data_IF_928714960745
#
_entry.id   IF_928714960745
#
_cell.length_a   1.000
_cell.length_b   1.000
_cell.length_c   1.000
_cell.angle_alpha   90.00
_cell.angle_beta   90.00
_cell.angle_gamma   90.00
#
_symmetry.space_group_name_H-M   'P 1'
#
loop_
_entity.id
_entity.type
_entity.pdbx_description
1 polymer ?
#
# COMPACT_ATOMS: atom_id res chain seq x y z
N UNK A 1 7.98 -31.67 -10.02
CA UNK A 1 9.69 -31.36 -9.17
C UNK A 1 9.99 -30.07 -9.39
N UNK A 2 10.77 -29.76 -10.00
CA UNK A 2 11.47 -28.63 -10.26
C UNK A 2 10.44 -27.65 -11.00
N UNK A 3 9.80 -27.83 -11.32
CA UNK A 3 8.69 -26.78 -11.80
C UNK A 3 7.84 -26.12 -10.62
N UNK A 4 7.12 -27.50 -9.61
CA UNK A 4 6.60 -26.97 -8.44
C UNK A 4 7.43 -26.17 -7.46
N UNK A 5 8.89 -26.36 -7.45
CA UNK A 5 9.75 -25.65 -6.85
C UNK A 5 9.85 -24.54 -7.07
N UNK A 6 9.97 -24.01 -8.53
CA UNK A 6 10.13 -22.58 -8.52
C UNK A 6 8.97 -22.01 -8.69
N UNK A 7 7.77 -22.33 -9.02
CA UNK A 7 6.58 -22.07 -9.10
C UNK A 7 6.42 -21.49 -7.42
N UNK A 8 6.38 -22.14 -6.24
CA UNK A 8 6.68 -21.66 -4.92
C UNK A 8 7.40 -21.04 -4.72
N UNK A 9 8.63 -21.10 -5.13
CA UNK A 9 9.69 -20.12 -4.71
C UNK A 9 9.43 -19.05 -5.69
N UNK A 10 9.17 -18.43 -6.53
CA UNK A 10 8.38 -17.35 -6.96
C UNK A 10 7.70 -16.41 -6.47
N UNK A 11 6.38 -17.27 -6.00
CA UNK A 11 5.05 -16.96 -5.25
C UNK A 11 5.54 -16.31 -4.21
N UNK A 12 6.84 -17.29 -3.44
CA UNK A 12 6.84 -16.75 -1.87
C UNK A 12 8.03 -15.85 -2.25
N UNK A 13 8.95 -15.40 -3.37
CA UNK A 13 9.56 -14.30 -3.47
C UNK A 13 8.63 -12.68 -3.74
N UNK A 14 7.67 -12.91 -4.32
CA UNK A 14 6.66 -12.27 -4.63
C UNK A 14 6.06 -11.44 -3.70
N UNK A 15 5.64 -12.48 -2.75
CA UNK A 15 4.92 -11.96 -0.93
C UNK A 15 6.05 -11.11 -0.28
N UNK A 16 7.64 -11.85 -0.73
CA UNK A 16 8.57 -11.42 0.69
C UNK A 16 9.35 -10.00 -0.34
N UNK A 17 9.56 -10.12 -1.07
CA UNK A 17 10.77 -9.42 -1.78
C UNK A 17 9.51 -7.92 -2.10
N UNK A 18 8.58 -7.81 -1.85
CA UNK A 18 7.88 -6.61 -1.74
C UNK A 18 7.85 -6.05 -0.24
N UNK A 19 8.26 -6.32 0.67
CA UNK A 19 8.38 -6.28 1.89
C UNK A 19 9.71 -4.87 1.90
N UNK A 20 9.13 -3.78 2.01
CA UNK A 20 9.47 -2.51 1.60
C UNK A 20 10.67 -2.12 3.03
N UNK A 21 11.73 -1.99 2.89
CA UNK A 21 12.99 -1.54 3.88
C UNK A 21 12.51 -1.06 4.91
N UNK A 22 11.08 -0.39 5.06
CA UNK A 22 10.39 -0.07 5.90
C UNK A 22 9.41 -0.92 6.99
N UNK A 23 8.89 -1.73 6.32
CA UNK A 23 8.15 -3.01 6.62
C UNK A 23 9.47 -3.84 7.51
N UNK A 24 10.43 -4.49 6.66
CA UNK A 24 11.95 -4.82 7.33
C UNK A 24 12.16 -4.15 8.51
N UNK A 25 12.29 -3.34 8.43
CA UNK A 25 12.71 -2.45 9.69
C UNK A 25 11.64 -2.42 10.92
N UNK A 26 10.68 -2.09 10.50
CA UNK A 26 9.50 -2.30 11.70
C UNK A 26 9.35 -3.56 12.32
N UNK A 27 9.89 -4.97 11.26
CA UNK A 27 9.45 -6.05 11.88
C UNK A 27 10.92 -6.47 12.78
N UNK A 28 12.20 -6.01 11.97
CA UNK A 28 12.62 -6.43 12.84
C UNK A 28 13.24 -6.06 14.23
N UNK A 29 12.96 -4.39 14.29
CA UNK A 29 13.01 -4.12 15.82
C UNK A 29 11.79 -4.71 16.26
N UNK A 30 10.42 -4.64 16.09
CA UNK A 30 9.59 -5.69 16.85
C UNK A 30 10.08 -6.99 16.80
N UNK A 31 10.78 -8.25 16.29
CA UNK A 31 11.61 -8.91 16.92
C UNK A 31 12.18 -8.90 18.09
N UNK A 32 13.07 -7.24 17.92
CA UNK A 32 14.31 -7.01 18.80
C UNK A 32 13.44 -6.63 19.99
N UNK A 33 11.86 -6.74 20.39
CA UNK A 33 11.50 -6.31 21.67
C UNK A 33 11.15 -5.10 21.76
N UNK A 34 12.07 -3.69 20.82
CA UNK A 34 12.42 -2.23 21.78
C UNK A 34 11.86 -1.66 20.97
N UNK A 35 11.01 -0.67 21.06
CA UNK A 35 11.00 0.60 20.68
C UNK A 35 9.69 0.55 19.33
N UNK A 36 8.94 -0.68 19.37
CA UNK A 36 7.93 -1.36 18.16
C UNK A 36 6.86 -0.30 18.16
N UNK A 37 6.12 -0.13 19.39
CA UNK A 37 5.31 1.31 18.98
C UNK A 37 6.15 2.26 18.28
N UNK A 38 7.30 3.17 18.95
CA UNK A 38 7.30 4.41 18.08
C UNK A 38 8.02 4.18 17.16
N UNK A 39 8.35 3.03 16.22
CA UNK A 39 9.05 3.24 15.43
C UNK A 39 7.74 2.92 14.33
N UNK A 40 6.72 2.29 14.67
CA UNK A 40 5.83 1.64 13.94
C UNK A 40 4.85 3.06 13.86
N UNK A 41 4.85 3.95 14.67
CA UNK A 41 4.03 4.99 14.67
C UNK A 41 4.42 6.15 13.85
N UNK A 42 5.46 6.22 13.81
CA UNK A 42 6.26 7.06 12.87
C UNK A 42 6.25 6.60 11.62
N UNK A 43 6.73 5.65 11.21
CA UNK A 43 6.42 4.55 9.90
C UNK A 43 4.95 5.10 9.30
N UNK A 44 3.85 5.00 10.12
CA UNK A 44 2.43 5.03 9.78
C UNK A 44 2.31 6.53 9.42
N UNK A 45 2.86 7.42 10.53
CA UNK A 45 2.67 8.77 10.23
C UNK A 45 3.49 9.32 9.02
N UNK A 46 4.72 8.75 8.37
CA UNK A 46 5.55 9.19 7.55
C UNK A 46 4.40 8.80 6.32
N UNK A 47 3.85 7.62 5.91
CA UNK A 47 2.90 7.17 4.98
C UNK A 47 2.14 7.41 4.61
N UNK A 48 1.23 8.22 5.90
CA UNK A 48 0.32 9.24 5.72
C UNK A 48 0.45 10.58 5.45
N UNK A 49 1.70 10.90 5.94
CA UNK A 49 1.94 12.20 4.90
C UNK A 49 2.30 12.10 3.57
N UNK A 50 3.19 10.95 3.38
CA UNK A 50 3.42 10.60 1.55
C UNK A 50 1.73 10.46 1.31
N UNK A 51 1.53 9.82 1.56
CA UNK A 51 -0.13 9.31 0.83
C UNK A 51 -0.99 11.09 0.77
N UNK A 52 -0.94 11.92 1.79
CA UNK A 52 -2.01 13.20 1.87
C UNK A 52 -0.68 14.05 0.86
N UNK A 53 0.13 14.05 0.87
CA UNK A 53 1.17 15.01 -0.07
C UNK A 53 0.67 14.27 -1.44
N UNK A 54 0.33 13.36 -2.00
CA UNK A 54 0.49 12.85 -3.14
C UNK A 54 -1.05 12.87 -3.63
N UNK A 55 -2.10 12.96 -3.03
CA UNK A 55 -3.35 12.84 -3.17
C UNK A 55 -3.59 14.27 -2.96
N UNK A 56 -2.84 15.20 -2.56
CA UNK A 56 -3.44 17.07 -3.13
C UNK A 56 -2.60 17.14 -3.90
N UNK A 57 -1.34 16.44 -4.04
CA UNK A 57 -0.49 17.19 -5.36
C UNK A 57 -1.59 16.63 -6.76
N UNK A 58 -1.64 15.79 -7.02
CA UNK A 58 -2.69 14.94 -8.44
C UNK A 58 -3.64 16.11 -7.92
N UNK A 59 -4.26 16.11 -7.08
CA UNK A 59 -5.49 16.91 -7.04
C UNK A 59 -5.67 18.79 -7.70
N UNK A 60 -4.74 19.05 -7.12
CA UNK A 60 -4.00 20.24 -7.70
C UNK A 60 -4.16 20.27 -9.40
N UNK A 61 -3.37 18.90 -9.71
CA UNK A 61 -3.49 19.36 -11.36
C UNK A 61 -4.53 18.13 -11.81
N UNK A 62 -5.43 17.63 -11.00
CA UNK A 62 -6.86 17.31 -11.64
C UNK A 62 -7.63 17.92 -12.50
N UNK A 63 -7.40 19.57 -11.57
CA UNK A 63 -8.48 20.30 -10.98
C UNK A 63 -9.22 21.16 -12.19
N UNK A 64 -8.61 20.80 -13.67
CA UNK A 64 -9.59 21.61 -15.02
C UNK A 64 -9.67 20.81 -15.36
N UNK A 65 -9.46 19.10 -15.07
CA UNK A 65 -10.50 17.99 -15.70
C UNK A 65 -11.67 17.13 -15.13
N UNK A 66 -11.53 17.95 -13.80
CA UNK A 66 -12.11 17.03 -12.27
C UNK A 66 -13.90 16.71 -12.82
N UNK A 67 -14.42 17.46 -13.65
CA UNK A 67 -16.25 17.78 -13.67
C UNK A 67 -16.14 16.95 -14.78
N UNK A 68 -15.31 16.52 -15.59
CA UNK A 68 -15.08 15.66 -16.38
C UNK A 68 -15.28 13.67 -16.06
N UNK A 69 -14.38 13.29 -14.88
CA UNK A 69 -13.51 12.53 -14.49
C UNK A 69 -14.04 12.05 -13.63
N UNK A 70 -14.85 13.04 -12.75
CA UNK A 70 -15.49 13.12 -11.30
C UNK A 70 -16.43 11.77 -11.28
N UNK A 71 -17.65 11.71 -12.21
CA UNK A 71 -18.39 10.70 -12.12
C UNK A 71 -17.63 9.20 -12.21
N UNK A 72 -17.21 8.56 -12.87
CA UNK A 72 -16.21 7.78 -13.51
C UNK A 72 -15.45 7.21 -12.63
N UNK A 73 -14.96 8.44 -11.84
CA UNK A 73 -13.65 8.35 -10.57
C UNK A 73 -14.61 7.58 -9.52
N UNK A 74 -16.00 8.06 -8.93
CA UNK A 74 -16.67 7.88 -7.83
C UNK A 74 -17.72 6.16 -8.71
N UNK A 75 -17.50 6.14 -9.81
CA UNK A 75 -18.35 4.90 -10.02
C UNK A 75 -17.36 3.62 -10.26
N UNK A 76 -16.16 4.15 -10.52
CA UNK A 76 -14.86 2.73 -10.42
C UNK A 76 -14.83 2.71 -8.67
N UNK A 77 -14.69 3.19 -7.47
CA UNK A 77 -14.61 3.73 -6.82
C UNK A 77 -15.58 2.89 -5.85
N UNK A 78 -16.64 3.01 -6.33
CA UNK A 78 -18.10 2.50 -5.45
C UNK A 78 -17.78 0.72 -6.03
N UNK A 79 -17.88 0.84 -7.23
CA UNK A 79 -17.59 -0.83 -7.75
C UNK A 79 -16.25 -1.97 -7.15
N UNK A 80 -15.23 -0.89 -6.85
CA UNK A 80 -14.66 -1.67 -6.29
C UNK A 80 -14.45 -1.79 -4.64
N UNK A 81 -14.79 -0.93 -3.88
CA UNK A 81 -15.64 -1.12 -2.80
C UNK A 81 -16.65 -2.25 -2.25
N UNK A 82 -17.18 -2.01 -2.98
CA UNK A 82 -18.30 -3.01 -3.28
C UNK A 82 -17.71 -4.91 -3.13
N UNK A 83 -17.02 -4.90 -4.24
CA UNK A 83 -16.10 -5.71 -4.39
C UNK A 83 -15.33 -6.38 -3.39
N UNK A 84 -14.95 -5.77 -2.70
CA UNK A 84 -14.09 -5.83 -1.43
C UNK A 84 -14.96 -6.35 -0.18
N UNK A 85 -15.96 -5.53 -0.18
CA UNK A 85 -16.89 -5.61 1.15
C UNK A 85 -17.51 -7.09 1.03
N UNK A 86 -17.79 -7.77 -0.09
CA UNK A 86 -18.71 -8.80 -0.84
C UNK A 86 -17.28 -10.12 -0.96
N UNK A 87 -16.01 -9.68 -0.80
CA UNK A 87 -15.13 -11.34 -0.68
C UNK A 87 -14.91 -11.20 0.84
#
# INVERSE_FOLDING_TARGET
MLSAFLTGFVLGFSLILAIGAQNSFVLRQGLMGRHVFTVALFCSLSDALLISIGVAGISIFLNNYIDLVSDWLFGISAIWLAGYGLL
#
